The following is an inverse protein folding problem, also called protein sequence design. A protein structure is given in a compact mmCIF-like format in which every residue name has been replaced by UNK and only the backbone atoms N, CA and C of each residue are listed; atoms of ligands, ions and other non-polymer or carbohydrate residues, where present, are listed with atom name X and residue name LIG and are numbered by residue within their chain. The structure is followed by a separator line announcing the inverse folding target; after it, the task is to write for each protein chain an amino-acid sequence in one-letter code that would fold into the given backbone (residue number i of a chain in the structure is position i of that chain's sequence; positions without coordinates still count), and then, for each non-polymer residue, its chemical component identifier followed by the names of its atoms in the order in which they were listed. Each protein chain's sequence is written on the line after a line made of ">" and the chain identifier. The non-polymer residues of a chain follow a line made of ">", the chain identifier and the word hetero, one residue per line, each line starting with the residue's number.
data_IF_127721866969
#
_entry.id   IF_127721866969
#
_cell.length_a   1.000
_cell.length_b   1.000
_cell.length_c   1.000
_cell.angle_alpha   90.00
_cell.angle_beta   90.00
_cell.angle_gamma   90.00
#
_symmetry.space_group_name_H-M   'P 1'
#
loop_
_entity.id
_entity.type
_entity.pdbx_description
1 polymer ?
#
# COMPACT_ATOMS: atom_id res chain seq x y z
N UNK A 1 2.63 -9.84 14.93
CA UNK A 1 2.98 -10.02 13.78
C UNK A 1 2.10 -10.38 12.54
N UNK A 2 1.60 -11.09 12.35
CA UNK A 2 0.33 -11.35 11.70
C UNK A 2 -0.24 -10.15 11.05
N UNK A 3 -0.89 -9.65 11.79
CA UNK A 3 -1.50 -8.17 11.24
C UNK A 3 -0.23 -7.26 10.40
N UNK A 4 0.77 -7.39 10.68
CA UNK A 4 2.07 -5.98 10.07
C UNK A 4 2.00 -7.39 8.93
N UNK A 5 2.42 -8.63 8.80
CA UNK A 5 2.38 -9.18 7.65
C UNK A 5 1.06 -9.02 6.49
N UNK A 6 -0.27 -8.90 6.96
CA UNK A 6 -1.18 -8.79 5.80
C UNK A 6 -1.06 -7.33 5.16
N UNK A 7 -0.62 -6.36 6.23
CA UNK A 7 -0.37 -4.86 5.59
C UNK A 7 0.83 -4.84 4.56
N UNK A 8 1.82 -6.18 5.11
CA UNK A 8 3.05 -5.50 4.13
C UNK A 8 2.31 -6.24 2.48
N UNK A 9 1.59 -7.52 2.77
CA UNK A 9 1.70 -8.16 1.34
C UNK A 9 0.21 -7.40 0.39
N UNK A 10 -0.76 -6.16 1.44
CA UNK A 10 -1.29 -5.55 0.76
C UNK A 10 -0.87 -4.28 -0.08
N UNK A 11 0.28 -4.00 0.37
CA UNK A 11 1.24 -3.05 -0.42
C UNK A 11 2.11 -3.20 -1.54
N UNK A 12 2.59 -4.71 -0.99
CA UNK A 12 3.11 -5.35 -2.48
C UNK A 12 2.18 -5.62 -3.54
N UNK A 13 1.15 -5.88 -3.06
CA UNK A 13 0.27 -6.09 -3.85
C UNK A 13 -0.40 -4.71 -5.07
N UNK A 14 -0.27 -3.76 -3.98
CA UNK A 14 -0.77 -2.63 -4.54
C UNK A 14 0.69 -1.86 -5.58
N UNK A 15 1.57 -1.98 -5.04
CA UNK A 15 2.71 -1.30 -5.74
C UNK A 15 3.09 -2.46 -7.08
N UNK A 16 2.79 -3.74 -7.46
CA UNK A 16 2.72 -4.36 -8.15
C UNK A 16 1.49 -3.94 -9.55
N UNK A 17 0.53 -3.63 -8.62
CA UNK A 17 -0.37 -2.77 -9.62
C UNK A 17 -0.01 -2.00 -10.69
N UNK A 18 0.62 -0.87 -9.99
CA UNK A 18 0.87 -0.02 -9.86
C UNK A 18 1.88 0.18 -11.01
N UNK A 19 2.59 -0.66 -10.83
CA UNK A 19 4.20 -0.65 -11.34
C UNK A 19 3.35 -0.85 -13.02
N UNK A 20 2.81 -2.27 -13.03
CA UNK A 20 2.25 -2.61 -14.11
C UNK A 20 1.25 -1.80 -14.73
N UNK A 21 0.51 -0.87 -14.30
CA UNK A 21 -0.17 -0.07 -14.69
C UNK A 21 0.43 1.73 -15.50
N UNK A 22 1.92 1.71 -15.16
CA UNK A 22 2.53 2.82 -14.97
C UNK A 22 3.75 1.91 -16.84
N UNK A 23 3.46 0.79 -16.61
CA UNK A 23 4.42 0.16 -18.03
C UNK A 23 3.45 -0.20 -19.05
N UNK A 24 2.30 -0.39 -18.99
CA UNK A 24 1.12 -1.38 -20.04
C UNK A 24 0.75 -0.19 -20.43
N UNK A 25 0.35 0.88 -19.30
CA UNK A 25 -0.19 2.82 -19.51
C UNK A 25 -1.58 2.05 -19.02
N UNK A 26 -2.49 3.49 -18.56
CA UNK A 26 -3.88 3.18 -18.06
C UNK A 26 -4.84 3.31 -18.42
N UNK A 27 -4.49 3.84 -20.04
CA UNK A 27 -5.70 3.35 -21.04
C UNK A 27 -5.73 1.72 -21.91
N UNK A 28 -4.53 0.63 -21.23
CA UNK A 28 -4.88 -0.40 -21.30
C UNK A 28 -5.62 -1.24 -20.22
N UNK A 29 -5.43 -0.53 -19.05
CA UNK A 29 -6.57 -0.87 -17.61
C UNK A 29 -8.00 -1.54 -18.32
N UNK A 30 -8.03 -2.66 -18.29
CA UNK A 30 -9.28 -3.52 -18.83
C UNK A 30 -9.89 -3.90 -16.93
N UNK A 31 -11.58 -4.21 -17.09
CA UNK A 31 -12.26 -4.36 -16.31
C UNK A 31 -11.91 -5.37 -15.24
N UNK A 32 -10.88 -6.24 -15.34
CA UNK A 32 -10.10 -7.47 -14.33
C UNK A 32 -9.40 -6.38 -13.56
N UNK A 33 -8.09 -5.72 -14.24
CA UNK A 33 -7.51 -5.07 -13.40
C UNK A 33 -8.50 -3.77 -12.47
N UNK A 34 -9.25 -3.56 -13.17
CA UNK A 34 -10.35 -2.00 -11.83
C UNK A 34 -10.77 -2.97 -11.24
N UNK A 35 -11.25 -4.53 -11.09
CA UNK A 35 -11.61 -5.40 -10.41
C UNK A 35 -10.74 -5.52 -8.66
N UNK A 36 -9.52 -5.85 -9.58
CA UNK A 36 -8.11 -5.79 -8.18
C UNK A 36 -8.03 -4.67 -7.78
N UNK A 37 -7.98 -3.91 -8.41
CA UNK A 37 -7.70 -2.50 -8.08
C UNK A 37 -9.03 -2.08 -7.07
N UNK A 38 -10.25 -2.32 -7.07
CA UNK A 38 -11.18 -2.49 -5.99
C UNK A 38 -11.04 -3.44 -4.82
N UNK A 39 -10.51 -4.57 -4.95
CA UNK A 39 -10.84 -4.91 -4.09
C UNK A 39 -9.45 -5.27 -3.12
N UNK A 40 -8.33 -4.24 -3.55
CA UNK A 40 -7.06 -3.68 -2.66
C UNK A 40 -7.79 -2.46 -2.34
N UNK A 41 -8.50 -1.73 -2.74
CA UNK A 41 -9.34 -0.49 -2.46
C UNK A 41 -9.98 -0.82 -0.81
N UNK A 42 -11.16 -1.97 -0.73
CA UNK A 42 -11.68 -2.38 -0.03
C UNK A 42 -10.53 -3.11 1.30
N UNK A 43 -9.18 -4.14 1.04
CA UNK A 43 -8.29 -4.24 1.90
C UNK A 43 -7.87 -3.14 2.62
N UNK A 44 -7.72 -2.22 2.21
CA UNK A 44 -6.60 -0.88 2.51
C UNK A 44 -7.77 -0.04 3.24
N UNK A 45 -9.08 0.10 2.84
CA UNK A 45 -10.07 0.49 3.64
C UNK A 45 -10.42 -0.42 5.32
N UNK A 46 -10.48 -1.84 5.13
CA UNK A 46 -10.35 -2.77 6.33
C UNK A 46 -9.16 -2.26 7.64
N UNK A 47 -8.10 -2.30 6.73
CA UNK A 47 -6.27 -1.99 7.60
C UNK A 47 -6.52 -0.42 8.18
N UNK A 48 -7.31 0.33 7.45
CA UNK A 48 -7.79 1.45 8.08
C UNK A 48 -6.67 2.77 7.78
N UNK A 49 -6.05 2.38 6.14
CA UNK A 49 -5.43 3.12 5.45
C UNK A 49 -6.31 3.83 4.37
N UNK A 50 -6.98 4.69 5.29
CA UNK A 50 -8.28 5.32 4.54
C UNK A 50 -7.67 6.45 3.95
N UNK A 51 -6.42 6.85 4.19
CA UNK A 51 -6.00 7.77 3.29
C UNK A 51 -5.70 7.42 1.75
N UNK A 52 -4.92 6.07 1.58
CA UNK A 52 -4.47 5.28 0.36
C UNK A 52 -5.72 5.06 -0.10
N UNK A 53 -6.65 4.46 0.60
CA UNK A 53 -8.23 3.84 0.24
C UNK A 53 -8.35 4.88 -0.67
N UNK A 54 -8.52 6.02 -0.51
CA UNK A 54 -9.27 7.25 -0.55
C UNK A 54 -8.44 7.62 -2.33
N UNK A 55 -7.10 7.89 -2.13
CA UNK A 55 -6.20 7.83 -3.44
C UNK A 55 -6.28 7.11 -4.63
N UNK A 56 -6.72 5.40 -4.00
CA UNK A 56 -7.20 4.35 -5.18
C UNK A 56 -7.98 4.89 -5.53
N UNK A 57 -8.72 5.17 -4.96
CA UNK A 57 -10.64 5.64 -5.45
C UNK A 57 -10.42 6.42 -6.73
N UNK A 58 -10.03 7.58 -6.23
CA UNK A 58 -9.64 8.78 -7.29
C UNK A 58 -9.48 8.05 -8.61
N UNK A 59 -8.02 7.15 -8.32
CA UNK A 59 -7.59 6.56 -9.86
C UNK A 59 -8.36 5.57 -10.54
N UNK A 60 -9.35 5.01 -9.15
CA UNK A 60 -10.44 4.25 -9.88
C UNK A 60 -10.96 4.59 -10.81
N UNK A 61 -11.66 5.60 -10.40
CA UNK A 61 -12.65 6.84 -11.05
C UNK A 61 -12.20 7.36 -12.00
N UNK A 62 -11.09 7.97 -12.19
CA UNK A 62 -9.97 8.35 -13.11
C UNK A 62 -10.10 7.70 -14.43
N UNK A 63 -9.86 6.13 -13.98
CA UNK A 63 -9.40 5.33 -15.40
C UNK A 63 -10.61 4.87 -15.73
N UNK A 64 -11.70 4.79 -15.43
CA UNK A 64 -12.67 4.20 -15.32
C UNK A 64 -14.01 5.19 -16.68
N UNK A 65 -13.05 6.64 -16.35
CA UNK A 65 -13.72 7.53 -17.06
C UNK A 65 -13.16 7.79 -18.18
N UNK A 66 -11.99 7.20 -18.80
CA UNK A 66 -11.10 7.85 -19.16
C UNK A 66 -10.64 9.13 -18.97
N UNK A 67 -10.41 9.74 -17.94
CA UNK A 67 -10.08 11.45 -17.38
C UNK A 67 -8.51 11.30 -18.02
N UNK A 68 -8.05 12.49 -18.34
CA UNK A 68 -6.78 12.78 -18.49
C UNK A 68 -5.90 12.61 -16.99
N UNK A 69 -6.86 13.39 -16.07
CA UNK A 69 -6.20 13.97 -14.79
C UNK A 69 -5.92 11.87 -14.16
N UNK A 70 -6.00 10.67 -15.01
CA UNK A 70 -5.42 8.98 -14.30
C UNK A 70 -4.00 9.22 -13.74
N UNK A 71 -3.39 9.68 -14.93
CA UNK A 71 -1.92 9.37 -14.27
C UNK A 71 -1.57 10.62 -13.82
N UNK A 72 -2.01 11.57 -13.26
CA UNK A 72 -1.40 12.26 -11.93
C UNK A 72 -2.48 11.73 -11.06
N UNK A 73 -3.50 11.13 -10.89
CA UNK A 73 -3.97 10.27 -9.84
C UNK A 73 -2.96 9.26 -9.22
N UNK A 74 -2.71 8.65 -10.65
CA UNK A 74 -1.40 7.22 -10.35
C UNK A 74 -0.06 7.54 -9.14
N UNK A 75 0.58 8.84 -10.09
CA UNK A 75 1.61 9.38 -9.43
C UNK A 75 1.37 9.73 -8.01
N UNK A 76 0.30 10.04 -7.65
CA UNK A 76 -0.06 10.09 -6.19
C UNK A 76 -0.46 9.86 -5.67
N UNK A 77 -0.88 8.08 -5.63
CA UNK A 77 -1.34 7.19 -5.02
C UNK A 77 0.03 6.43 -4.60
N UNK A 78 0.92 6.36 -5.96
CA UNK A 78 2.38 5.92 -5.52
C UNK A 78 2.92 6.96 -4.37
N UNK A 79 2.61 8.17 -4.67
CA UNK A 79 3.39 8.96 -3.75
C UNK A 79 3.00 8.42 -2.27
N UNK A 80 1.92 8.22 -2.11
CA UNK A 80 1.37 8.06 -0.63
C UNK A 80 1.38 7.13 -0.44
N UNK A 81 1.69 5.51 -0.88
CA UNK A 81 1.75 4.35 -0.70
C UNK A 81 3.09 4.32 -0.22
N UNK A 82 4.11 5.17 -0.78
CA UNK A 82 5.83 5.28 -0.40
C UNK A 82 5.68 5.70 0.77
N UNK A 83 4.75 6.82 1.00
CA UNK A 83 5.00 7.31 2.91
C UNK A 83 4.24 6.46 3.15
N UNK A 84 3.55 5.23 2.94
CA UNK A 84 2.81 4.58 3.73
C UNK A 84 3.79 3.51 4.25
N UNK A 85 4.23 3.08 3.51
CA UNK A 85 5.03 1.70 3.37
C UNK A 85 6.49 2.42 4.37
N UNK A 86 6.80 3.80 4.59
CA UNK A 86 7.85 3.88 5.32
C UNK A 86 7.58 3.95 6.75
N UNK A 87 6.18 4.53 6.82
CA UNK A 87 5.40 4.67 8.16
C UNK A 87 5.49 2.85 9.01
N UNK A 88 4.95 1.86 8.21
CA UNK A 88 4.97 0.66 8.50
C UNK A 88 6.27 0.43 8.93
N UNK A 89 6.95 0.30 7.68
CA UNK A 89 8.14 -0.29 8.24
C UNK A 89 8.86 0.55 9.41
N UNK A 90 9.13 1.61 10.09
CA UNK A 90 9.83 2.20 10.42
C UNK A 90 9.14 1.94 12.29
N UNK A 91 7.34 1.81 12.33
CA UNK A 91 6.60 0.77 12.94
C UNK A 91 7.26 -0.68 12.96
N UNK A 92 7.69 -1.21 12.34
CA UNK A 92 7.95 -2.68 12.66
C UNK A 92 9.06 -2.73 12.99
N UNK A 93 10.03 -1.94 12.70
CA UNK A 93 11.62 -1.53 12.87
C UNK A 93 11.58 -1.26 14.53
N UNK A 94 10.55 -0.15 15.19
CA UNK A 94 10.72 -0.15 16.45
C UNK A 94 10.29 -1.04 17.42
N UNK A 95 9.07 -1.90 17.04
CA UNK A 95 8.97 -3.11 18.04
C UNK A 95 10.22 -4.25 17.77
N UNK A 96 10.70 -4.44 16.68
CA UNK A 96 11.92 -5.42 16.66
C UNK A 96 13.21 -4.85 17.78
N UNK A 97 12.90 -3.32 17.47
CA UNK A 97 14.27 -3.28 18.30
C UNK A 97 13.76 -3.10 19.71
N UNK A 98 12.20 -3.06 20.52
CA UNK A 98 12.16 -3.57 21.77
C UNK A 98 12.40 -4.50 21.94
N UNK A 99 11.90 -5.36 21.50
CA UNK A 99 11.80 -6.98 21.70
C UNK A 99 13.47 -7.23 21.85
N UNK A 100 14.48 -6.83 20.96
CA UNK A 100 15.80 -6.94 20.95
C UNK A 100 16.66 -6.70 22.22
N UNK A 101 15.69 -5.16 22.84
CA UNK A 101 15.92 -5.02 24.43
C UNK A 101 15.81 -5.55 25.61
N UNK A 102 14.88 -5.97 25.44
CA UNK A 102 14.59 -6.65 26.37
C UNK A 102 15.24 -7.98 26.49
N UNK A 103 15.61 -8.77 25.11
CA UNK A 103 16.32 -9.87 25.18
C UNK A 103 17.64 -9.39 25.79
N UNK A 104 18.36 -8.43 25.60
CA UNK A 104 19.54 -7.98 26.03
C UNK A 104 19.64 -7.42 27.67
N UNK A 105 18.80 -7.03 27.93
CA UNK A 105 18.54 -6.98 29.60
C UNK A 105 18.73 -7.94 30.51
N UNK A 106 17.73 -9.16 30.06
CA UNK A 106 17.42 -10.32 30.97
C UNK A 106 18.49 -11.34 30.42
N UNK A 107 20.02 -10.96 29.70
CA UNK A 107 20.95 -11.53 29.17
C UNK A 107 22.31 -10.85 30.19
N UNK A 108 22.02 -9.99 30.64
CA UNK A 108 23.25 -9.19 31.67
C UNK A 108 22.85 -9.35 33.02
N UNK A 109 21.37 -9.47 33.05
CA UNK A 109 20.72 -10.24 34.80
C UNK A 109 21.25 -11.59 34.93
N UNK A 110 22.15 -12.54 34.51
CA UNK A 110 22.82 -13.56 34.75
C UNK A 110 23.78 -13.98 34.80
#
# INVERSE_FOLDING_TARGET
>A
MQEVQEVVQTIERLQHSFEDLAIRGLRSCGPDQLQVLSALHEELDRIGAAHLAGRLEDLIEKVRNDDRGSARALMRAQASLRVFERLVTLEAVEREMTLLQQVLSESEDL
#
